data_IF_652621407208
#
_entry.id   IF_652621407208
#
_cell.length_a   1.000
_cell.length_b   1.000
_cell.length_c   1.000
_cell.angle_alpha   90.00
_cell.angle_beta   90.00
_cell.angle_gamma   90.00
#
_symmetry.space_group_name_H-M   'P 1'
#
loop_
_entity.id
_entity.type
_entity.pdbx_description
1 polymer ?
#
# COMPACT_ATOMS: atom_id res chain seq x y z
N UNK A 1 13.72 -15.97 29.33
CA UNK A 1 13.06 -17.23 28.10
C UNK A 1 13.29 -16.29 26.68
N UNK A 2 14.32 -16.80 26.06
CA UNK A 2 14.44 -16.71 24.59
C UNK A 2 12.83 -16.87 23.88
N UNK A 3 12.13 -16.10 23.16
CA UNK A 3 11.06 -16.51 22.37
C UNK A 3 11.73 -17.68 21.51
N UNK A 4 10.65 -18.39 21.08
CA UNK A 4 10.86 -19.62 20.36
C UNK A 4 10.39 -18.74 18.84
N UNK A 5 11.42 -18.88 18.03
CA UNK A 5 11.08 -18.41 16.75
C UNK A 5 10.19 -19.08 16.17
N UNK A 6 9.56 -17.91 14.75
CA UNK A 6 8.32 -18.57 14.25
C UNK A 6 8.55 -19.30 13.14
N UNK A 7 8.40 -20.58 13.10
CA UNK A 7 8.68 -21.63 12.27
C UNK A 7 7.45 -21.30 10.91
N UNK A 8 6.02 -21.26 11.30
CA UNK A 8 5.30 -20.75 10.21
C UNK A 8 4.66 -19.86 10.24
N UNK A 9 3.64 -19.17 9.16
CA UNK A 9 2.91 -18.27 9.13
C UNK A 9 1.76 -18.33 8.38
N UNK A 10 0.60 -18.66 8.82
CA UNK A 10 -0.90 -18.59 7.87
C UNK A 10 -1.51 -17.13 7.65
N UNK A 11 -1.97 -17.09 6.41
CA UNK A 11 -2.11 -16.07 5.95
C UNK A 11 -3.77 -16.39 5.23
N UNK A 12 -4.70 -15.47 5.93
CA UNK A 12 -6.04 -15.94 5.60
C UNK A 12 -6.93 -14.89 4.93
N UNK A 13 -6.77 -15.23 3.08
CA UNK A 13 -7.85 -14.45 2.22
C UNK A 13 -6.75 -14.25 0.92
N UNK A 14 -6.69 -14.01 -0.12
CA UNK A 14 -6.11 -13.73 -1.42
C UNK A 14 -6.55 -12.41 -2.26
N UNK A 15 -6.91 -11.40 -1.22
CA UNK A 15 -7.23 -10.09 -1.88
C UNK A 15 -5.56 -9.60 -1.68
N UNK A 16 -5.55 -7.99 -2.57
CA UNK A 16 -5.01 -7.08 -2.07
C UNK A 16 -3.62 -7.20 -0.59
N UNK A 17 -4.36 -7.29 0.17
CA UNK A 17 -3.49 -7.18 1.44
C UNK A 17 -3.13 -8.73 1.62
N UNK A 18 -3.56 -9.83 1.63
CA UNK A 18 -3.33 -10.85 1.49
C UNK A 18 -1.91 -10.97 0.69
N UNK A 19 -1.76 -11.01 -0.44
CA UNK A 19 -0.85 -11.09 -1.48
C UNK A 19 0.53 -9.80 -0.75
N UNK A 20 0.07 -9.00 -0.86
CA UNK A 20 1.15 -8.07 -0.27
C UNK A 20 1.82 -8.43 1.19
N UNK A 21 1.04 -8.85 1.92
CA UNK A 21 1.86 -9.92 3.10
C UNK A 21 2.29 -10.73 2.97
N UNK A 22 1.91 -11.60 2.05
CA UNK A 22 3.07 -12.84 1.73
C UNK A 22 4.14 -12.80 0.74
N UNK A 23 3.85 -11.53 -0.47
CA UNK A 23 5.46 -11.16 -0.79
C UNK A 23 6.03 -10.61 -0.01
N UNK A 24 5.39 -9.80 1.44
CA UNK A 24 6.75 -9.04 2.01
C UNK A 24 7.51 -9.88 3.07
N UNK A 25 6.71 -10.97 3.22
CA UNK A 25 6.89 -12.41 4.15
C UNK A 25 7.97 -12.86 3.46
N UNK A 26 7.63 -13.31 2.31
CA UNK A 26 8.58 -14.49 1.33
C UNK A 26 9.92 -13.43 1.15
N UNK A 27 9.68 -12.56 0.50
CA UNK A 27 10.90 -11.01 1.22
C UNK A 27 12.15 -11.24 2.28
N UNK A 28 11.19 -10.99 3.16
CA UNK A 28 11.95 -10.49 4.72
C UNK A 28 12.13 -12.00 5.54
N UNK A 29 11.48 -13.07 5.55
CA UNK A 29 11.73 -14.01 6.53
C UNK A 29 12.59 -14.91 5.62
N UNK A 30 13.57 -15.99 6.58
CA UNK A 30 14.15 -16.83 5.61
C UNK A 30 13.18 -18.19 5.90
N UNK A 31 14.11 -18.55 4.72
CA UNK A 31 13.37 -19.85 4.06
C UNK A 31 13.08 -21.07 4.87
N UNK A 32 13.68 -21.06 5.73
CA UNK A 32 13.17 -21.92 7.23
C UNK A 32 11.61 -21.76 7.41
N UNK A 33 11.23 -21.00 7.47
CA UNK A 33 9.38 -20.05 7.83
C UNK A 33 8.72 -20.72 6.91
N UNK A 34 7.89 -21.64 6.94
CA UNK A 34 7.22 -21.83 6.13
C UNK A 34 5.84 -20.30 6.05
N UNK A 35 5.75 -20.35 5.19
CA UNK A 35 4.36 -19.19 4.56
C UNK A 35 3.44 -19.87 3.89
N UNK A 36 2.61 -20.02 4.01
CA UNK A 36 0.90 -20.74 3.30
C UNK A 36 0.00 -18.73 3.50
N UNK A 37 -0.39 -19.43 2.14
CA UNK A 37 -1.52 -18.23 2.08
C UNK A 37 -2.83 -19.04 1.73
N UNK A 38 -4.51 -19.21 2.16
CA UNK A 38 -5.60 -20.26 1.95
C UNK A 38 -6.33 -18.76 1.29
N UNK A 39 -6.54 -18.69 0.28
CA UNK A 39 -7.73 -18.30 -0.80
C UNK A 39 -8.92 -19.33 -1.58
N UNK A 40 -9.93 -18.60 -1.87
CA UNK A 40 -11.04 -19.25 -2.48
C UNK A 40 -10.93 -18.50 -3.86
N UNK A 41 -10.95 -18.91 -5.46
CA UNK A 41 -11.09 -18.09 -6.15
C UNK A 41 -13.35 -18.06 -6.46
N UNK A 42 -13.85 -19.28 -5.76
CA UNK A 42 -14.79 -19.41 -5.85
C UNK A 42 -15.62 -17.45 -4.92
N UNK A 43 -14.70 -17.09 -4.03
CA UNK A 43 -15.05 -16.04 -3.03
C UNK A 43 -15.18 -14.39 -4.11
N UNK A 44 -13.72 -14.89 -5.27
CA UNK A 44 -13.67 -13.84 -5.88
C UNK A 44 -12.54 -12.71 -5.47
N UNK A 45 -11.76 -12.03 -5.76
CA UNK A 45 -11.45 -10.50 -5.65
C UNK A 45 -12.52 -9.60 -5.51
N UNK A 46 -13.30 -8.84 -4.46
CA UNK A 46 -13.54 -7.58 -4.94
C UNK A 46 -13.51 -6.78 -5.65
N UNK A 47 -13.20 -6.23 -7.13
CA UNK A 47 -13.21 -5.92 -7.99
C UNK A 47 -13.15 -4.32 -8.10
N UNK A 48 -12.43 -3.83 -7.45
CA UNK A 48 -12.45 -2.59 -6.96
C UNK A 48 -11.13 -1.74 -7.18
N UNK A 49 -10.66 -0.56 -8.08
CA UNK A 49 -9.83 -0.11 -8.67
C UNK A 49 -9.57 0.26 -6.90
N UNK A 50 -7.85 0.14 -6.78
CA UNK A 50 -7.38 0.39 -6.19
C UNK A 50 -6.76 2.12 -6.02
N UNK A 51 -7.11 2.81 -5.55
CA UNK A 51 -6.10 4.18 -5.21
C UNK A 51 -5.18 4.49 -4.41
N UNK A 52 -4.16 4.16 -4.47
CA UNK A 52 -3.10 4.30 -3.66
C UNK A 52 -2.00 5.34 -2.91
N UNK A 53 -1.20 5.21 -1.92
CA UNK A 53 -0.99 6.36 -1.91
C UNK A 53 1.06 6.48 -1.88
N UNK A 54 1.75 7.30 -1.54
CA UNK A 54 3.20 7.12 -1.97
C UNK A 54 3.76 5.84 -1.19
N UNK A 55 3.51 5.58 -0.26
CA UNK A 55 4.30 4.32 0.19
C UNK A 55 4.31 2.81 -0.55
N UNK A 56 3.52 2.77 -1.42
CA UNK A 56 3.58 2.10 -2.58
C UNK A 56 4.51 1.51 -3.03
N UNK A 57 5.01 2.71 -3.60
CA UNK A 57 6.52 2.65 -4.41
C UNK A 57 7.65 2.52 -3.17
N UNK A 58 7.75 2.59 -2.27
CA UNK A 58 8.62 2.11 -0.97
C UNK A 58 8.19 0.80 -0.89
N UNK A 59 6.99 0.00 -1.12
CA UNK A 59 6.52 -1.15 -0.50
C UNK A 59 7.19 -2.20 -1.83
N UNK A 60 6.91 -1.78 -3.21
CA UNK A 60 7.26 -2.34 -4.66
C UNK A 60 9.07 -2.34 -4.29
N UNK A 61 9.44 -1.15 -4.02
CA UNK A 61 11.10 -0.79 -4.25
C UNK A 61 11.98 -1.89 -3.01
N UNK A 62 11.28 -2.39 -1.40
CA UNK A 62 11.22 -3.17 -0.79
C UNK A 62 11.75 -4.97 -1.48
N UNK A 63 10.40 -4.99 -2.42
CA UNK A 63 10.25 -6.11 -3.21
C UNK A 63 11.54 -6.09 -4.16
N UNK A 64 12.00 -5.13 -4.69
CA UNK A 64 12.43 -5.14 -5.66
C UNK A 64 11.50 -5.41 -7.31
N UNK A 65 10.40 -5.02 -7.34
CA UNK A 65 9.76 -4.93 -8.61
C UNK A 65 10.41 -3.74 -9.00
N UNK A 66 9.84 -4.24 -10.63
CA UNK A 66 10.50 -3.47 -11.48
C UNK A 66 8.72 -2.00 -11.90
N UNK A 67 9.00 -1.03 -11.76
CA UNK A 67 8.28 0.02 -11.83
C UNK A 67 7.30 -0.55 -12.98
N UNK A 68 7.88 -0.60 -14.42
CA UNK A 68 7.38 -0.65 -15.81
C UNK A 68 6.69 -1.95 -16.01
N UNK A 69 6.84 -2.78 -15.25
CA UNK A 69 6.46 -4.19 -15.44
C UNK A 69 5.01 -4.37 -14.48
N UNK A 70 5.21 -3.78 -13.21
CA UNK A 70 4.40 -3.75 -12.60
C UNK A 70 3.41 -2.92 -13.14
N UNK A 71 2.96 -1.76 -13.55
CA UNK A 71 2.60 -0.61 -14.11
C UNK A 71 1.34 -1.56 -15.45
N UNK A 72 2.87 -2.27 -16.10
CA UNK A 72 1.60 -3.26 -17.14
C UNK A 72 1.21 -4.46 -17.00
N UNK A 73 1.55 -4.56 -15.76
CA UNK A 73 0.74 -6.19 -15.30
C UNK A 73 -0.47 -5.58 -14.73
N UNK A 74 -1.03 -4.52 -13.99
CA UNK A 74 -1.80 -3.62 -13.11
C UNK A 74 -3.02 -2.97 -13.72
N UNK A 75 -2.21 -2.77 -15.13
CA UNK A 75 -2.79 -1.60 -16.13
C UNK A 75 -2.83 0.06 -14.89
N UNK A 76 -1.97 0.05 -14.38
CA UNK A 76 -1.66 1.18 -13.57
C UNK A 76 -1.72 2.25 -14.42
N UNK A 77 -1.76 3.74 -13.31
CA UNK A 77 -2.07 4.65 -13.75
C UNK A 77 -1.58 5.13 -12.65
N UNK A 78 -0.52 6.88 -12.72
CA UNK A 78 -0.07 7.86 -12.24
C UNK A 78 -0.87 8.25 -11.71
N UNK A 79 -0.86 8.22 -10.27
CA UNK A 79 -1.97 9.02 -9.29
C UNK A 79 -1.28 10.31 -8.43
N UNK A 80 -1.49 11.77 -8.46
CA UNK A 80 -0.62 12.72 -8.10
C UNK A 80 -0.86 13.48 -6.70
N UNK A 81 -2.45 13.69 -6.49
CA UNK A 81 -3.14 14.10 -5.96
C UNK A 81 -4.78 13.16 -5.45
N UNK A 82 -4.99 13.48 -4.36
CA UNK A 82 -6.81 13.58 -3.83
C UNK A 82 -7.78 14.60 -4.71
N UNK A 83 -8.57 14.29 -5.09
CA UNK A 83 -9.61 15.66 -5.24
C UNK A 83 -11.09 15.36 -4.72
N UNK A 84 -11.06 16.03 -3.19
CA UNK A 84 -12.36 16.12 -2.17
C UNK A 84 -13.75 16.73 -3.12
N UNK A 85 -14.09 16.39 -3.26
CA UNK A 85 -15.54 17.45 -4.06
C UNK A 85 -16.79 16.91 -3.17
N UNK A 86 -17.46 18.49 -2.44
CA UNK A 86 -18.88 18.81 -1.89
C UNK A 86 -18.27 18.12 -0.21
N UNK A 87 -17.09 18.16 0.25
CA UNK A 87 -16.48 17.45 1.15
C UNK A 87 -17.15 18.43 2.61
N UNK A 88 -17.17 19.95 2.24
CA UNK A 88 -17.20 20.94 2.98
C UNK A 88 -18.65 21.71 2.69
N UNK A 89 -19.15 21.33 1.57
CA UNK A 89 -20.54 21.85 1.33
C UNK A 89 -20.64 21.49 -0.36
N UNK A 90 -21.53 21.83 -1.18
CA UNK A 90 -21.89 21.62 -2.46
C UNK A 90 -21.15 22.66 -3.40
N UNK A 91 -20.93 22.60 -4.52
CA UNK A 91 -19.61 22.97 -5.11
C UNK A 91 -18.21 23.80 -4.88
N UNK A 92 -18.04 23.17 -3.42
CA UNK A 92 -16.26 23.20 -2.88
C UNK A 92 -15.64 22.21 -2.84
N UNK A 93 -14.45 22.53 -4.07
CA UNK A 93 -13.55 21.60 -4.40
C UNK A 93 -12.36 21.72 -3.86
N UNK A 94 -11.24 20.64 -2.98
CA UNK A 94 -9.65 21.05 -3.08
C UNK A 94 -9.30 19.90 -3.51
N UNK A 95 -8.03 20.13 -3.80
CA UNK A 95 -6.73 18.96 -4.13
C UNK A 95 -5.65 18.09 -2.46
N UNK A 96 -6.27 17.54 -2.36
CA UNK A 96 -5.01 17.13 -1.42
C UNK A 96 -3.35 16.21 -2.16
N UNK A 97 -2.78 17.19 -2.70
CA UNK A 97 -1.45 16.40 -3.25
C UNK A 97 -1.09 16.05 -2.43
N UNK A 98 0.34 15.12 -3.37
CA UNK A 98 1.26 14.54 -2.76
C UNK A 98 2.48 15.34 -2.59
N UNK A 99 3.59 14.82 -1.37
CA UNK A 99 4.31 15.79 -1.35
C UNK A 99 4.14 16.75 -0.46
N UNK A 100 4.84 17.70 -0.56
CA UNK A 100 5.46 18.91 0.31
C UNK A 100 5.19 20.18 -0.67
N UNK A 101 4.22 20.85 0.46
CA UNK A 101 4.26 22.80 -0.14
C UNK A 101 5.37 23.53 0.29
N UNK A 102 5.86 23.76 -0.44
CA UNK A 102 7.06 24.74 -0.48
C UNK A 102 8.44 24.19 0.31
N UNK A 103 8.95 25.40 1.12
CA UNK A 103 10.07 25.05 1.71
C UNK A 103 9.62 25.77 3.37
N UNK A 104 9.93 25.43 4.51
CA UNK A 104 10.18 25.92 5.20
C UNK A 104 11.06 26.67 5.51
N UNK A 105 11.13 28.06 6.44
CA UNK A 105 11.84 29.11 6.44
C UNK A 105 12.28 29.05 7.77
N UNK A 106 13.89 28.82 8.12
CA UNK A 106 14.18 28.12 9.26
C UNK A 106 13.86 27.00 10.05
N UNK A 107 12.80 27.95 11.68
CA UNK A 107 11.89 26.85 12.51
C UNK A 107 10.58 27.37 12.35
N UNK A 108 10.45 27.82 11.00
CA UNK A 108 8.66 28.43 10.46
C UNK A 108 8.21 27.86 9.52
N UNK A 109 6.86 26.65 9.79
CA UNK A 109 6.67 25.88 8.45
C UNK A 109 5.98 27.12 7.38
N UNK A 110 6.28 26.03 6.37
CA UNK A 110 5.62 26.84 5.07
C UNK A 110 4.17 27.35 5.21
N UNK A 111 3.80 26.43 5.77
CA UNK A 111 2.14 26.92 5.41
C UNK A 111 1.57 28.09 6.85
N UNK A 112 2.67 28.15 7.89
CA UNK A 112 2.44 29.56 8.80
C UNK A 112 2.68 30.82 7.88
N UNK A 113 3.59 30.90 7.11
CA UNK A 113 4.12 31.93 6.13
C UNK A 113 3.28 32.08 5.27
N UNK A 114 2.79 31.18 4.53
CA UNK A 114 1.98 31.14 3.29
C UNK A 114 0.26 31.50 3.97
N UNK A 115 -0.13 30.89 4.98
CA UNK A 115 -1.28 31.82 5.60
C UNK A 115 -1.41 32.84 5.86
N UNK A 116 -0.11 33.66 6.05
CA UNK A 116 -0.31 35.14 6.89
C UNK A 116 -0.39 35.93 4.91
N UNK A 117 0.57 35.52 4.42
CA UNK A 117 0.55 36.30 3.10
C UNK A 117 -0.68 36.01 2.04
N UNK A 118 -1.65 35.22 2.27
CA UNK A 118 -2.61 34.80 1.75
C UNK A 118 -3.62 35.85 2.01
N UNK A 119 -3.43 35.62 3.73
CA UNK A 119 -5.01 36.50 4.04
C UNK A 119 -4.67 37.85 4.31
N UNK A 120 -3.15 37.90 3.65
CA UNK A 120 -2.39 39.80 3.65
C UNK A 120 -3.02 40.19 1.94
N UNK A 121 -3.05 38.82 1.06
CA UNK A 121 -3.95 39.31 -0.29
C UNK A 121 -3.07 39.12 -1.25
N UNK A 122 -1.98 38.83 -1.07
CA UNK A 122 -0.68 38.88 -1.95
C UNK A 122 0.06 37.30 -2.39
N UNK A 123 -0.58 36.14 -1.49
CA UNK A 123 -0.06 35.01 -1.95
C UNK A 123 -1.01 34.36 -2.74
N UNK A 124 -0.85 33.35 -3.74
CA UNK A 124 -1.66 32.56 -4.56
C UNK A 124 -2.40 31.39 -3.85
N UNK A 125 -3.01 30.43 -4.39
CA UNK A 125 -3.58 29.69 -3.39
C UNK A 125 -2.35 28.64 -3.16
N UNK A 126 -2.18 27.61 -2.17
CA UNK A 126 -1.66 27.08 -1.47
C UNK A 126 -1.27 25.79 -2.38
N UNK A 127 -2.13 25.50 -3.27
CA UNK A 127 -1.84 24.16 -4.29
C UNK A 127 -0.54 24.87 -5.53
N UNK A 128 -0.36 26.37 -5.77
CA UNK A 128 0.86 27.07 -6.49
C UNK A 128 1.94 26.43 -6.21
N UNK A 129 2.38 25.95 -4.59
CA UNK A 129 3.43 26.15 -4.19
C UNK A 129 3.61 24.39 -3.86
N UNK A 130 2.94 23.63 -4.60
CA UNK A 130 3.23 21.79 -4.45
C UNK A 130 3.29 21.77 -5.88
N UNK A 131 4.48 20.80 -6.21
CA UNK A 131 4.53 20.03 -7.65
C UNK A 131 3.61 19.00 -8.32
N UNK A 132 3.16 18.54 -7.81
CA UNK A 132 2.14 17.42 -7.81
C UNK A 132 0.98 18.22 -7.78
N UNK A 133 0.46 19.03 -7.27
CA UNK A 133 -0.62 19.99 -7.23
C UNK A 133 -0.87 20.47 -8.56
N UNK A 134 0.01 21.51 -9.08
CA UNK A 134 0.13 21.68 -10.53
C UNK A 134 0.23 20.87 -11.80
N UNK A 135 1.69 19.52 -11.07
CA UNK A 135 1.24 18.36 -12.32
C UNK A 135 -0.20 17.64 -12.81
N UNK A 136 -0.72 17.81 -11.54
CA UNK A 136 -2.39 17.03 -11.26
C UNK A 136 -3.32 17.80 -12.36
N UNK A 137 -3.32 19.18 -12.02
CA UNK A 137 -4.19 19.95 -13.11
C UNK A 137 -3.85 20.48 -14.20
N UNK A 138 -2.31 20.08 -14.80
CA UNK A 138 -2.32 19.88 -16.12
C UNK A 138 -2.64 18.92 -16.53
N UNK A 139 -2.69 17.89 -15.64
CA UNK A 139 -2.55 16.36 -16.21
C UNK A 139 -1.13 15.69 -16.78
N UNK A 140 -0.39 16.25 -16.14
CA UNK A 140 1.28 15.91 -16.40
C UNK A 140 1.88 15.36 -15.41
N UNK A 141 2.79 13.98 -15.96
CA UNK A 141 3.90 13.44 -15.05
C UNK A 141 5.12 13.41 -15.82
N UNK A 142 5.41 13.58 -14.83
CA UNK A 142 7.31 13.11 -15.39
C UNK A 142 7.83 12.55 -14.19
N UNK A 143 8.78 11.66 -14.33
CA UNK A 143 9.49 10.64 -12.60
C UNK A 143 9.83 11.76 -11.96
N UNK A 144 10.23 11.74 -10.89
CA UNK A 144 10.58 12.63 -9.68
C UNK A 144 12.80 12.73 -10.43
N UNK A 145 13.03 13.40 -9.81
CA UNK A 145 14.87 13.52 -10.19
C UNK A 145 15.40 13.27 -8.72
N UNK A 146 16.33 12.39 -9.05
CA UNK A 146 17.09 11.95 -7.99
C UNK A 146 18.11 13.51 -7.52
N UNK A 147 18.24 14.13 -8.41
CA UNK A 147 18.81 15.60 -7.43
C UNK A 147 18.03 16.34 -6.94
N UNK A 148 18.29 15.99 -5.72
CA UNK A 148 17.04 16.96 -4.50
C UNK A 148 17.51 18.46 -4.80
N UNK A 149 18.43 18.85 -5.53
CA UNK A 149 18.50 20.46 -6.55
C UNK A 149 17.40 21.42 -7.21
N UNK A 150 17.09 20.14 -7.81
CA UNK A 150 15.73 20.30 -8.95
C UNK A 150 14.32 19.89 -8.21
N UNK A 151 13.59 21.30 -8.54
CA UNK A 151 12.24 21.31 -8.10
C UNK A 151 11.84 19.83 -8.70
N UNK A 152 11.94 19.24 -9.51
CA UNK A 152 11.35 17.52 -10.37
C UNK A 152 11.21 16.58 -9.01
N UNK A 153 12.55 17.00 -7.75
CA UNK A 153 12.98 16.04 -6.94
C UNK A 153 11.48 15.91 -6.34
N UNK A 154 10.82 17.30 -5.63
CA UNK A 154 9.48 17.59 -5.51
C UNK A 154 8.42 16.53 -5.04
N UNK A 155 8.09 15.99 -6.55
CA UNK A 155 6.93 15.15 -6.83
C UNK A 155 6.94 13.83 -6.28
N UNK A 156 6.22 14.10 -5.76
CA UNK A 156 5.72 12.68 -5.03
C UNK A 156 4.02 11.86 -5.60
N UNK A 157 4.21 11.02 -5.88
CA UNK A 157 3.28 10.23 -6.81
C UNK A 157 2.98 8.68 -6.24
N UNK A 158 1.80 8.12 -6.68
CA UNK A 158 0.97 6.93 -5.98
C UNK A 158 0.45 6.42 -7.38
N UNK A 159 -0.21 5.42 -7.20
CA UNK A 159 -0.87 4.87 -8.47
C UNK A 159 -2.35 3.92 -8.42
N UNK A 160 -3.13 4.74 -9.22
CA UNK A 160 -4.44 3.62 -9.85
C UNK A 160 -4.06 2.36 -10.29
N UNK A 161 -4.85 1.25 -9.89
CA UNK A 161 -4.38 -0.10 -10.68
C UNK A 161 -5.50 -1.06 -10.34
N UNK A 162 -5.67 -1.80 -11.30
CA UNK A 162 -6.48 -2.91 -10.71
C UNK A 162 -6.30 -4.03 -9.51
N UNK A 163 -7.00 -4.16 -8.30
CA UNK A 163 -6.53 -4.77 -7.49
C UNK A 163 -6.54 -6.44 -7.62
N UNK A 164 -7.15 -7.26 -8.84
CA UNK A 164 -7.07 -8.28 -8.87
C UNK A 164 -6.02 -8.58 -9.47
N UNK A 165 -5.56 -7.90 -10.96
CA UNK A 165 -4.15 -8.10 -11.51
C UNK A 165 -3.22 -7.40 -10.66
N UNK A 166 -3.20 -6.58 -9.23
CA UNK A 166 -2.09 -6.25 -8.54
C UNK A 166 -1.75 -8.07 -7.52
N UNK A 167 -2.71 -8.43 -7.17
CA UNK A 167 -2.72 -9.47 -6.44
C UNK A 167 -2.60 -10.83 -6.97
N UNK A 168 -2.91 -11.05 -8.27
CA UNK A 168 -1.98 -11.91 -9.49
C UNK A 168 -0.77 -11.79 -9.23
N UNK A 169 0.05 -10.66 -9.47
CA UNK A 169 1.58 -9.99 -9.74
C UNK A 169 2.41 -10.11 -8.42
N UNK A 170 1.54 -10.24 -7.37
CA UNK A 170 2.36 -10.75 -6.02
C UNK A 170 2.39 -11.67 -5.91
N UNK A 171 1.22 -12.42 -6.51
CA UNK A 171 1.27 -14.21 -6.05
C UNK A 171 2.46 -14.32 -7.64
N UNK A 172 2.14 -14.06 -8.61
CA UNK A 172 3.08 -14.50 -9.54
C UNK A 172 4.91 -14.24 -8.96
N UNK A 173 5.27 -13.23 -7.98
CA UNK A 173 6.20 -13.05 -7.56
C UNK A 173 6.71 -13.39 -5.73
N UNK A 174 5.78 -13.96 -4.75
CA UNK A 174 5.68 -14.78 -4.17
C UNK A 174 6.10 -16.55 -3.93
N UNK A 175 4.80 -16.61 -4.87
CA UNK A 175 5.04 -18.61 -4.59
C UNK A 175 6.37 -19.29 -5.71
N UNK A 176 7.33 -18.35 -6.53
CA UNK A 176 8.80 -18.54 -6.54
C UNK A 176 9.33 -18.77 -5.50
N UNK A 177 8.93 -17.75 -4.38
CA UNK A 177 9.87 -17.39 -2.94
C UNK A 177 9.31 -18.47 -2.01
N UNK A 178 8.87 -19.26 -2.39
CA UNK A 178 8.54 -20.28 -1.06
C UNK A 178 6.94 -20.32 -0.63
N UNK A 179 6.26 -19.26 -0.59
CA UNK A 179 4.71 -19.13 -0.54
C UNK A 179 3.91 -20.30 -0.90
N UNK A 180 3.19 -21.01 -0.49
CA UNK A 180 2.62 -22.30 -0.74
C UNK A 180 0.50 -21.34 -0.60
N UNK A 181 0.32 -21.57 -1.95
CA UNK A 181 -1.01 -21.26 -2.09
C UNK A 181 -1.72 -22.66 -1.97
N UNK A 182 -2.79 -22.25 -0.85
CA UNK A 182 -4.08 -22.86 -0.79
C UNK A 182 -4.99 -23.14 -1.42
N UNK A 183 -5.54 -23.54 -2.45
CA UNK A 183 -7.22 -23.41 -2.75
C UNK A 183 -8.14 -24.10 -1.64
N UNK A 184 -9.27 -22.98 -1.10
CA UNK A 184 -10.03 -23.39 -0.50
C UNK A 184 -11.24 -22.41 0.18
N UNK A 185 -12.09 -22.80 0.44
CA UNK A 185 -13.12 -21.76 1.07
C UNK A 185 -12.68 -22.10 2.73
N UNK A 186 -12.57 -20.58 3.30
CA UNK A 186 -12.51 -21.35 4.46
C UNK A 186 -13.76 -20.90 5.23
N UNK A 187 -14.28 -22.29 6.21
CA UNK A 187 -15.69 -22.52 6.87
C UNK A 187 -15.14 -21.96 8.32
N UNK A 188 -14.43 -22.41 8.95
CA UNK A 188 -14.10 -21.20 10.60
C UNK A 188 -12.51 -21.42 10.53
N UNK A 189 -12.03 -20.75 11.67
CA UNK A 189 -11.05 -20.51 12.09
C UNK A 189 -11.16 -21.14 14.06
N UNK A 190 -10.49 -22.13 14.22
CA UNK A 190 -10.00 -21.96 15.28
C UNK A 190 -9.04 -22.29 16.36
N UNK A 191 -8.91 -21.20 17.05
CA UNK A 191 -8.00 -20.68 18.56
C UNK A 191 -7.96 -21.19 19.10
N UNK A 192 -6.48 -21.58 19.07
CA UNK A 192 -5.98 -22.86 20.80
C UNK A 192 -5.06 -21.58 21.09
N UNK A 193 -5.45 -21.33 22.87
CA UNK A 193 -4.29 -20.40 23.57
C UNK A 193 -5.06 -18.89 23.93
N UNK A 194 -4.29 -18.52 24.79
CA UNK A 194 -4.74 -16.87 25.50
C UNK A 194 -4.14 -16.02 24.27
N UNK A 195 -5.31 -15.61 23.41
CA UNK A 195 -4.98 -14.12 22.31
C UNK A 195 -4.14 -13.25 23.47
N UNK A 196 -2.97 -12.68 22.77
CA UNK A 196 -2.56 -11.36 22.88
C UNK A 196 -2.76 -10.49 21.30
N UNK A 197 -3.69 -9.45 21.50
CA UNK A 197 -3.56 -8.53 20.28
C UNK A 197 -2.21 -7.66 20.18
N UNK A 198 -1.37 -7.86 19.80
CA UNK A 198 -0.88 -7.08 19.25
C UNK A 198 -1.13 -5.25 19.49
N UNK A 199 -1.37 -4.84 20.08
CA UNK A 199 -1.79 -3.17 19.76
C UNK A 199 -0.25 -2.62 20.08
N UNK A 200 0.25 -1.87 18.59
CA UNK A 200 1.03 -0.79 18.37
C UNK A 200 2.55 -1.22 19.47
N UNK A 201 3.12 -1.79 18.88
CA UNK A 201 4.58 -2.03 19.46
C UNK A 201 5.20 -3.11 20.35
N UNK A 202 4.00 -4.34 20.40
CA UNK A 202 4.77 -5.63 21.04
C UNK A 202 4.28 -6.72 20.40
N UNK A 203 5.22 -7.43 19.95
CA UNK A 203 5.42 -8.40 19.11
C UNK A 203 5.67 -9.46 20.35
N UNK A 204 4.70 -10.61 21.08
CA UNK A 204 4.62 -11.13 21.77
C UNK A 204 4.69 -12.48 21.10
N UNK A 205 5.82 -13.30 21.41
CA UNK A 205 5.79 -14.38 20.70
C UNK A 205 4.28 -15.25 21.39
N UNK A 206 3.12 -16.13 20.88
CA UNK A 206 2.62 -16.90 20.63
C UNK A 206 2.29 -17.75 19.94
N UNK A 207 3.25 -19.21 20.23
CA UNK A 207 3.15 -20.68 19.01
C UNK A 207 1.91 -20.70 18.94
N UNK A 208 0.96 -20.88 17.56
CA UNK A 208 0.03 -20.90 17.11
C UNK A 208 -0.19 -22.45 16.39
N UNK A 209 -0.55 -23.24 17.06
CA UNK A 209 -1.44 -24.17 16.59
C UNK A 209 -2.75 -23.93 16.26
N UNK A 210 -2.33 -23.63 14.72
CA UNK A 210 -3.84 -23.69 13.67
C UNK A 210 -3.98 -24.89 13.32
N UNK A 211 -4.81 -25.70 13.70
CA UNK A 211 -5.67 -27.04 13.22
C UNK A 211 -6.47 -25.84 12.09
N UNK A 212 -5.82 -26.14 10.40
CA UNK A 212 -6.70 -26.40 9.57
C UNK A 212 -7.64 -27.06 8.75
N UNK A 213 -8.65 -27.46 8.97
CA UNK A 213 -10.02 -28.04 8.54
C UNK A 213 -10.27 -27.33 7.41
N UNK A 214 -9.17 -27.33 6.59
CA UNK A 214 -10.26 -26.98 5.34
C UNK A 214 -11.10 -28.04 4.45
N UNK A 215 -12.26 -27.71 4.55
CA UNK A 215 -13.26 -29.06 3.92
C UNK A 215 -13.28 -28.67 2.49
N UNK A 216 -12.47 -29.61 1.61
CA UNK A 216 -12.87 -29.38 0.16
C UNK A 216 -13.46 -29.74 -0.08
N UNK A 217 -14.65 -28.79 -0.51
CA UNK A 217 -15.58 -28.73 -1.54
C UNK A 217 -15.70 -29.68 -2.47
N UNK A 218 -16.13 -30.68 -2.15
CA UNK A 218 -16.33 -31.72 -3.06
C UNK A 218 -16.89 -31.14 -4.82
N UNK A 219 -15.89 -31.68 -5.79
CA UNK A 219 -16.27 -31.32 -6.63
C UNK A 219 -17.22 -32.22 -7.43
N UNK A 220 -18.26 -31.33 -7.64
CA UNK A 220 -19.22 -32.42 -8.41
C UNK A 220 -19.49 -31.24 -9.53
#
# INVERSE_FOLDING_TARGET
>A
MTPSPIRSVLIIGGGTAGWMTAAALAKALPRTTAVTLVESEQIGTVGVGEATIPPINTFNQILGLDEAAFMRATKASFKLAIEFADWMGPGHRYLHPFGNFGLDIEAVKFHQVWLRAHHEGWAPPIDAFNLSAQAAHLNRYAPPSKDPGQVLSSLKYAFHFDAGLYAKFLRDYAEPRGVTRVEGKIAGVQQHGAWRMAHQGEVAGGIWPIRHRVDAAEAH
#
